data_IF_734039074807
#
_entry.id   IF_734039074807
#
_cell.length_a   1.000
_cell.length_b   1.000
_cell.length_c   1.000
_cell.angle_alpha   90.00
_cell.angle_beta   90.00
_cell.angle_gamma   90.00
#
_symmetry.space_group_name_H-M   'P 1'
#
loop_
_entity.id
_entity.type
_entity.pdbx_description
1 polymer ?
#
# COMPACT_ATOMS: atom_id res chain seq x y z
N UNK A 1 3.22 39.66 18.77
CA UNK A 1 2.26 38.21 19.22
C UNK A 1 2.54 38.18 17.25
N UNK A 2 3.80 36.56 17.16
CA UNK A 2 3.22 36.19 15.84
C UNK A 2 3.48 34.74 16.11
N UNK A 3 1.91 33.87 16.48
CA UNK A 3 1.72 32.49 16.49
C UNK A 3 2.38 31.66 15.05
N UNK A 4 2.92 31.42 14.38
CA UNK A 4 3.08 30.09 13.79
C UNK A 4 2.42 29.23 13.77
N UNK A 5 1.18 29.16 12.76
CA UNK A 5 0.63 27.42 12.67
C UNK A 5 1.32 26.57 13.27
N UNK A 6 1.40 25.73 13.85
CA UNK A 6 2.01 24.38 14.64
C UNK A 6 1.13 23.48 12.84
N UNK A 7 2.49 23.26 12.37
CA UNK A 7 2.25 22.00 11.38
C UNK A 7 2.28 20.93 12.11
N UNK A 8 1.26 20.23 12.14
CA UNK A 8 0.70 18.72 12.63
C UNK A 8 1.27 18.12 11.71
N UNK A 9 2.35 17.91 11.99
CA UNK A 9 2.98 16.64 11.30
C UNK A 9 1.86 15.30 12.03
N UNK A 10 1.40 14.78 11.42
CA UNK A 10 0.44 13.59 11.56
C UNK A 10 1.66 12.51 11.14
N UNK A 11 2.51 12.58 11.60
CA UNK A 11 3.11 10.61 11.61
C UNK A 11 1.91 10.11 12.09
N UNK A 12 1.11 9.56 11.44
CA UNK A 12 -0.13 8.79 11.12
C UNK A 12 0.69 7.33 12.01
N UNK A 13 0.94 7.13 13.56
CA UNK A 13 1.26 6.00 13.96
C UNK A 13 0.29 4.47 12.73
N UNK A 14 0.23 4.14 12.05
CA UNK A 14 -0.18 2.78 11.36
C UNK A 14 -0.15 1.91 12.13
N UNK A 15 0.97 1.99 13.52
CA UNK A 15 1.67 0.85 14.12
C UNK A 15 -0.54 0.07 14.65
N UNK A 16 -0.08 -1.33 14.47
CA UNK A 16 -1.06 -2.16 14.62
C UNK A 16 -2.66 -2.22 13.41
N UNK A 17 -2.16 -1.68 12.66
CA UNK A 17 -2.82 -1.98 11.07
C UNK A 17 -2.54 -3.53 10.87
N UNK A 18 -1.15 -3.53 10.86
CA UNK A 18 -0.51 -5.27 10.41
C UNK A 18 -1.47 -6.22 10.90
N UNK A 19 -2.36 -5.87 12.41
CA UNK A 19 -3.00 -7.57 12.62
C UNK A 19 -3.74 -7.81 11.60
N UNK A 20 -4.53 -6.26 11.32
CA UNK A 20 -6.09 -6.16 10.16
C UNK A 20 -5.55 -7.07 9.18
N UNK A 21 -4.33 -6.66 8.57
CA UNK A 21 -3.93 -7.65 7.18
C UNK A 21 -3.38 -9.59 7.49
N UNK A 22 -3.25 -9.58 8.61
CA UNK A 22 -3.12 -10.83 9.43
C UNK A 22 -4.19 -11.82 9.21
N UNK A 23 -5.28 -10.95 9.88
CA UNK A 23 -6.19 -11.42 10.34
C UNK A 23 -7.53 -11.46 9.27
N UNK A 24 -7.13 -10.61 7.69
CA UNK A 24 -8.30 -10.25 7.04
C UNK A 24 -9.25 -9.37 7.06
N UNK A 25 -9.82 -9.19 8.67
CA UNK A 25 -10.79 -8.42 9.36
C UNK A 25 -11.28 -7.24 8.59
N UNK A 26 -12.31 -7.33 8.18
CA UNK A 26 -12.88 -5.65 7.53
C UNK A 26 -12.18 -5.52 6.16
N UNK A 27 -11.43 -6.47 5.60
CA UNK A 27 -10.71 -6.91 3.51
C UNK A 27 -12.18 -6.24 2.94
N UNK A 28 -12.31 -5.57 2.10
CA UNK A 28 -13.28 -5.32 1.16
C UNK A 28 -12.16 -5.36 -0.26
N UNK A 29 -11.41 -5.66 -0.62
CA UNK A 29 -11.23 -6.30 -1.67
C UNK A 29 -9.64 -7.47 -1.43
N UNK A 30 -9.99 -8.34 -3.14
CA UNK A 30 -9.02 -9.57 -2.23
C UNK A 30 -8.13 -9.47 -3.96
N UNK A 31 -6.72 -9.24 -3.34
CA UNK A 31 -5.96 -8.71 -4.93
C UNK A 31 -5.29 -10.08 -4.80
N UNK A 32 -5.57 -10.22 -5.95
CA UNK A 32 -4.73 -11.55 -6.77
C UNK A 32 -3.12 -11.31 -7.41
N UNK A 33 -2.52 -11.74 -6.70
CA UNK A 33 -0.92 -11.67 -6.71
C UNK A 33 -0.95 -12.54 -8.57
N UNK A 34 0.46 -11.82 -9.02
CA UNK A 34 0.93 -12.64 -10.01
C UNK A 34 1.38 -14.17 -10.15
N UNK A 35 1.51 -14.99 -8.79
CA UNK A 35 1.56 -16.09 -8.57
C UNK A 35 0.42 -17.22 -8.23
N UNK A 36 -0.48 -16.32 -8.42
CA UNK A 36 -1.92 -16.60 -7.95
C UNK A 36 -2.52 -16.68 -6.37
N UNK A 37 -1.49 -16.38 -5.60
CA UNK A 37 -1.80 -16.47 -4.17
C UNK A 37 -2.70 -14.99 -4.24
N UNK A 38 -3.58 -14.97 -3.01
CA UNK A 38 -4.41 -13.58 -2.80
C UNK A 38 -4.58 -13.58 -1.53
N UNK A 39 -4.41 -11.79 -1.56
CA UNK A 39 -3.95 -11.30 -0.24
C UNK A 39 -5.55 -10.35 0.25
N UNK A 40 -5.99 -10.84 1.33
CA UNK A 40 -7.18 -9.86 1.82
C UNK A 40 -6.46 -8.57 2.01
N UNK A 41 -7.09 -7.37 1.57
CA UNK A 41 -6.80 -6.20 2.28
C UNK A 41 -8.00 -5.48 1.99
N UNK A 42 -7.44 -4.03 2.32
CA UNK A 42 -8.69 -2.58 2.65
C UNK A 42 -8.19 -1.64 1.85
N UNK A 43 -9.23 -1.33 0.38
CA UNK A 43 -8.99 -0.18 -0.60
C UNK A 43 -8.53 0.74 0.45
N UNK A 44 -8.67 1.07 1.81
CA UNK A 44 -8.75 2.89 1.95
C UNK A 44 -7.17 2.80 1.67
N UNK A 45 -6.13 1.49 2.59
CA UNK A 45 -5.05 2.06 3.31
C UNK A 45 -4.04 2.01 1.82
N UNK A 46 -4.42 1.34 0.87
CA UNK A 46 -3.95 0.90 -0.49
C UNK A 46 -4.02 1.94 -1.71
N UNK A 47 -5.23 2.68 -1.08
CA UNK A 47 -5.62 4.03 -2.03
C UNK A 47 -4.81 5.27 -1.60
N UNK A 48 -4.47 5.57 -0.76
CA UNK A 48 -3.69 5.88 0.45
C UNK A 48 -2.68 6.77 0.15
N UNK A 49 -2.03 5.47 -0.49
CA UNK A 49 -0.49 5.23 -0.97
C UNK A 49 -0.65 5.62 -2.22
N UNK A 50 -1.16 5.45 -3.40
CA UNK A 50 -1.64 5.72 -4.76
C UNK A 50 -3.05 6.18 -5.38
N UNK A 51 -2.91 7.90 -6.30
CA UNK A 51 -3.83 8.37 -6.70
C UNK A 51 -4.54 7.30 -7.83
N UNK A 52 -3.37 6.93 -8.45
CA UNK A 52 -3.84 5.46 -9.52
C UNK A 52 -4.58 4.22 -8.70
N UNK A 53 -3.97 3.87 -7.76
CA UNK A 53 -4.66 2.69 -7.11
C UNK A 53 -6.09 2.70 -6.35
N UNK A 54 -6.19 4.37 -6.36
CA UNK A 54 -7.42 4.52 -5.79
C UNK A 54 -8.89 5.21 -6.73
N UNK A 55 -8.45 5.45 -8.26
CA UNK A 55 -8.86 4.99 -9.30
C UNK A 55 -9.75 4.11 -9.84
N UNK A 56 -8.28 3.19 -9.83
CA UNK A 56 -8.57 1.66 -9.95
C UNK A 56 -9.70 0.81 -8.87
N UNK A 57 -9.40 1.23 -7.50
CA UNK A 57 -10.01 0.67 -6.93
C UNK A 57 -11.76 0.96 -6.82
N UNK A 58 -11.62 2.77 -7.18
CA UNK A 58 -13.67 3.21 -6.98
C UNK A 58 -13.79 2.44 -8.76
N UNK A 59 -13.30 1.47 -9.33
CA UNK A 59 -14.31 1.11 -10.20
C UNK A 59 -14.23 -0.62 -10.01
N UNK A 60 -13.62 -1.25 -9.24
CA UNK A 60 -12.98 -2.73 -8.96
C UNK A 60 -14.34 -3.00 -8.05
N UNK A 61 -14.50 -3.71 -8.92
CA UNK A 61 -15.52 -5.54 -7.67
C UNK A 61 -14.31 -5.92 -6.92
N UNK A 62 -14.99 -6.48 -5.58
CA UNK A 62 -14.12 -6.75 -4.61
C UNK A 62 -12.84 -7.85 -4.95
N UNK A 63 -12.62 -8.46 -6.06
CA UNK A 63 -11.45 -8.51 -6.86
C UNK A 63 -10.54 -7.90 -7.50
N UNK A 64 -9.34 -7.88 -7.64
CA UNK A 64 -8.48 -6.86 -8.44
C UNK A 64 -7.18 -7.88 -8.79
N UNK A 65 -6.71 -7.18 -9.30
CA UNK A 65 -4.99 -7.95 -9.91
C UNK A 65 -4.24 -7.02 -10.30
N UNK A 66 -3.15 -6.78 -10.00
CA UNK A 66 -2.08 -5.66 -10.57
C UNK A 66 -1.42 -6.30 -12.13
N UNK A 67 -1.20 -5.24 -12.94
CA UNK A 67 -0.69 -5.32 -14.36
C UNK A 67 0.73 -5.67 -14.24
N UNK A 68 1.56 -5.59 -13.39
CA UNK A 68 3.38 -4.89 -13.19
C UNK A 68 3.72 -5.73 -11.80
N UNK A 69 4.76 -6.07 -12.19
CA UNK A 69 5.28 -5.90 -10.50
C UNK A 69 5.12 -7.81 -10.49
N UNK A 70 6.26 -8.38 -9.46
CA UNK A 70 5.73 -9.66 -9.09
C UNK A 70 5.14 -9.94 -7.36
N UNK A 71 4.71 -10.88 -7.14
CA UNK A 71 3.96 -11.45 -5.91
C UNK A 71 4.96 -10.76 -5.11
N UNK A 72 6.29 -11.00 -4.92
CA UNK A 72 7.11 -10.71 -3.60
C UNK A 72 7.49 -9.19 -3.84
N UNK A 73 7.20 -8.55 -4.44
CA UNK A 73 7.00 -6.60 -4.80
C UNK A 73 5.62 -6.70 -3.93
N UNK A 74 4.82 -6.88 -4.48
CA UNK A 74 3.38 -6.73 -4.33
C UNK A 74 3.27 -7.27 -2.55
N UNK A 75 3.35 -8.10 -2.53
CA UNK A 75 3.59 -8.67 -0.82
C UNK A 75 4.32 -7.77 -0.01
N UNK A 76 5.75 -6.95 -0.16
CA UNK A 76 6.02 -6.13 0.50
C UNK A 76 6.00 -4.67 0.33
N UNK A 77 5.72 -4.33 -0.85
CA UNK A 77 4.62 -3.05 -0.60
C UNK A 77 2.88 -3.12 0.06
N UNK A 78 2.20 -3.92 0.23
CA UNK A 78 1.26 -4.18 0.91
C UNK A 78 1.84 -4.32 2.47
N UNK A 79 2.60 -4.86 2.97
CA UNK A 79 3.11 -5.03 4.15
C UNK A 79 3.56 -3.39 4.41
N UNK A 80 4.58 -2.89 3.77
CA UNK A 80 4.64 -1.46 3.96
C UNK A 80 3.58 -0.80 4.39
N UNK A 81 2.39 -0.67 3.32
CA UNK A 81 1.63 -0.06 3.37
C UNK A 81 0.59 0.34 4.80
N UNK A 82 0.76 -1.14 5.82
CA UNK A 82 0.61 -1.78 6.95
C UNK A 82 1.13 -1.12 7.65
N UNK A 83 2.43 -0.41 7.59
CA UNK A 83 3.23 0.00 8.51
C UNK A 83 4.18 -0.82 8.73
N UNK A 84 4.74 -2.25 8.50
CA UNK A 84 5.43 -3.43 8.74
C UNK A 84 7.06 -2.20 8.07
N UNK A 85 7.75 -2.25 8.79
CA UNK A 85 8.92 -1.93 8.78
C UNK A 85 10.47 -2.29 8.46
N UNK A 86 10.36 -3.44 7.43
CA UNK A 86 11.05 -4.70 7.44
C UNK A 86 11.97 -3.67 5.96
N UNK A 87 13.13 -3.93 6.26
CA UNK A 87 13.96 -3.58 4.91
C UNK A 87 13.39 -3.58 3.29
N UNK A 88 13.39 -3.18 2.66
CA UNK A 88 13.48 -3.34 1.06
C UNK A 88 14.58 -4.13 0.80
N UNK A 89 13.99 -5.28 0.22
CA UNK A 89 15.14 -6.22 -0.64
C UNK A 89 15.69 -6.02 -1.84
N UNK A 90 17.15 -6.19 -1.30
CA UNK A 90 17.79 -5.67 -3.10
C UNK A 90 17.63 -5.64 -3.95
N UNK A 91 16.93 -6.92 -4.37
CA UNK A 91 16.90 -7.70 -5.34
C UNK A 91 15.52 -7.07 -5.78
N UNK A 92 14.55 -6.57 -5.15
CA UNK A 92 12.74 -6.10 -5.11
C UNK A 92 13.40 -4.53 -5.54
N UNK A 93 14.65 -3.75 -5.63
CA UNK A 93 14.50 -2.28 -5.91
C UNK A 93 14.22 -1.73 -6.76
N UNK A 94 14.84 -2.41 -7.93
CA UNK A 94 13.69 -2.08 -9.26
C UNK A 94 13.02 -2.29 -9.98
N UNK A 95 12.20 -3.32 -8.96
CA UNK A 95 10.66 -4.02 -9.42
C UNK A 95 9.90 -2.61 -8.72
N UNK A 96 10.16 -2.08 -6.89
CA UNK A 96 9.82 -1.34 -6.59
C UNK A 96 9.96 0.31 -7.17
N UNK A 97 10.71 0.31 -7.69
CA UNK A 97 10.85 1.63 -8.38
C UNK A 97 9.99 1.52 -10.03
N UNK A 98 9.73 0.96 -10.55
CA UNK A 98 9.38 0.62 -11.45
C UNK A 98 6.89 0.68 -10.92
N UNK A 99 7.07 -0.32 -9.83
CA UNK A 99 5.82 0.31 -9.31
C UNK A 99 5.47 1.46 -9.01
N UNK A 100 6.18 2.06 -8.10
CA UNK A 100 6.20 3.15 -7.54
C UNK A 100 5.70 4.51 -9.12
N UNK A 101 6.31 4.48 -9.87
CA UNK A 101 6.24 4.90 -11.21
C UNK A 101 4.89 4.74 -11.35
N UNK A 102 4.66 3.44 -11.92
CA UNK A 102 3.48 3.17 -12.71
C UNK A 102 2.29 3.25 -11.50
N UNK A 103 2.40 3.05 -10.56
CA UNK A 103 1.30 3.65 -9.52
C UNK A 103 1.23 5.05 -9.23
N UNK A 104 2.25 5.98 -9.07
CA UNK A 104 2.54 7.13 -8.92
C UNK A 104 2.65 7.40 -7.43
N UNK A 105 3.20 6.64 -6.78
CA UNK A 105 3.43 6.49 -5.53
C UNK A 105 4.12 7.43 -4.88
N UNK A 106 3.77 8.11 -3.73
CA UNK A 106 4.57 9.12 -3.18
C UNK A 106 5.97 8.97 -2.31
N UNK A 107 7.26 9.51 -2.92
CA UNK A 107 8.50 9.38 -1.75
C UNK A 107 8.45 8.98 -0.82
N UNK A 108 7.27 9.63 -0.17
CA UNK A 108 6.73 10.39 1.62
C UNK A 108 5.83 9.61 2.16
N UNK A 109 5.70 9.07 3.31
CA UNK A 109 4.28 8.74 3.88
C UNK A 109 3.85 10.36 4.32
N UNK A 110 3.06 11.16 3.76
CA UNK A 110 2.75 12.44 4.05
C UNK A 110 1.67 11.91 5.35
#
# INVERSE_FOLDING_TARGET
>A
MSSAPCEFECAQQLDGLSSFLEEGHFSDISIRLPDGSTVQAHRVLIAAVSKVLKAKFTMSEHAWSPEVGSALAWQWLIDWVYGRMDLLPCDLIVEMLVLADHFQMPLSKT
#
